data_IF_043349291275
#
_entry.id   IF_043349291275
#
_cell.length_a   1.000
_cell.length_b   1.000
_cell.length_c   1.000
_cell.angle_alpha   90.00
_cell.angle_beta   90.00
_cell.angle_gamma   90.00
#
_symmetry.space_group_name_H-M   'P 1'
#
loop_
_entity.id
_entity.type
_entity.pdbx_description
1 polymer ?
#
# COMPACT_ATOMS: atom_id res chain seq x y z
N UNK A 1 13.29 24.05 -11.64
CA UNK A 1 12.49 22.97 -11.31
C UNK A 1 13.34 22.32 -11.01
N UNK A 2 13.61 21.77 -9.30
CA UNK A 2 14.32 21.05 -8.43
C UNK A 2 13.93 19.83 -9.47
N UNK A 3 14.86 18.72 -9.88
CA UNK A 3 14.54 17.41 -10.23
C UNK A 3 14.12 16.53 -9.01
N UNK A 4 12.84 15.89 -9.09
CA UNK A 4 12.58 14.66 -8.36
C UNK A 4 13.83 13.57 -8.20
N UNK A 5 14.64 13.54 -7.08
CA UNK A 5 15.48 12.62 -7.28
C UNK A 5 15.04 11.21 -6.70
N UNK A 6 15.05 9.93 -7.59
CA UNK A 6 14.96 8.46 -7.09
C UNK A 6 16.01 7.53 -7.03
N UNK A 7 16.12 7.28 -5.80
CA UNK A 7 17.50 6.20 -5.99
C UNK A 7 16.44 4.81 -6.04
N UNK A 8 16.49 4.08 -7.04
CA UNK A 8 15.74 2.78 -8.08
C UNK A 8 16.83 1.54 -7.29
N UNK A 9 16.83 1.03 -5.88
CA UNK A 9 17.41 -0.21 -5.47
C UNK A 9 16.96 -1.44 -6.43
N UNK A 10 18.87 -2.01 -6.84
CA UNK A 10 19.18 -2.94 -7.67
C UNK A 10 18.57 -4.23 -7.42
N UNK A 11 17.99 -4.71 -5.62
CA UNK A 11 17.63 -5.95 -5.92
C UNK A 11 16.47 -6.09 -4.74
N UNK A 12 15.53 -6.68 -4.93
CA UNK A 12 14.43 -6.99 -3.58
C UNK A 12 14.89 -6.43 -2.46
N UNK A 13 14.07 -5.74 -1.45
CA UNK A 13 14.04 -5.02 -0.30
C UNK A 13 13.64 -6.41 0.66
N UNK A 14 15.01 -7.84 0.70
CA UNK A 14 14.41 -9.04 1.23
C UNK A 14 13.39 -9.09 2.99
N UNK A 15 13.50 -7.63 3.47
CA UNK A 15 12.76 -7.25 4.56
C UNK A 15 11.98 -7.08 4.91
N UNK A 16 11.49 -6.46 3.65
CA UNK A 16 9.96 -5.84 3.04
C UNK A 16 9.33 -7.27 2.43
N UNK A 17 10.39 -8.06 1.49
CA UNK A 17 9.49 -9.05 1.34
C UNK A 17 8.80 -9.91 1.98
N UNK A 18 9.75 -10.17 3.34
CA UNK A 18 9.77 -11.15 4.27
C UNK A 18 8.21 -10.84 4.93
N UNK A 19 8.20 -9.10 5.19
CA UNK A 19 6.71 -8.78 5.81
C UNK A 19 5.55 -9.00 4.48
N UNK A 20 5.75 -8.96 3.28
CA UNK A 20 4.79 -9.31 2.24
C UNK A 20 4.38 -10.61 2.68
N UNK A 21 5.24 -11.16 2.70
CA UNK A 21 5.47 -13.07 3.01
C UNK A 21 3.72 -13.08 3.72
N UNK A 22 3.93 -12.65 4.92
CA UNK A 22 3.63 -12.45 6.21
C UNK A 22 2.19 -12.40 5.91
N UNK A 23 1.57 -11.74 4.92
CA UNK A 23 0.24 -11.19 4.44
C UNK A 23 -0.29 -12.08 3.20
N UNK A 24 1.34 -12.43 2.51
CA UNK A 24 0.59 -13.66 1.43
C UNK A 24 0.55 -14.94 1.47
N UNK A 25 1.20 -15.41 3.07
CA UNK A 25 0.53 -16.52 3.36
C UNK A 25 -0.89 -16.52 3.51
N UNK A 26 -1.60 -15.90 3.87
CA UNK A 26 -3.01 -15.84 4.17
C UNK A 26 -3.91 -15.71 2.86
N UNK A 27 -3.53 -14.88 2.06
CA UNK A 27 -4.09 -13.64 0.90
C UNK A 27 -4.01 -14.42 -0.49
N UNK A 28 -2.74 -15.14 -0.91
CA UNK A 28 -2.06 -15.46 -2.34
C UNK A 28 -2.28 -14.97 -3.06
N UNK A 29 -1.67 -13.61 -3.74
CA UNK A 29 -2.00 -12.46 -4.12
C UNK A 29 -1.61 -12.83 -5.41
N UNK A 30 -0.78 -13.83 -6.26
CA UNK A 30 -0.33 -14.52 -7.51
C UNK A 30 -1.87 -15.29 -7.96
N UNK A 31 -2.67 -16.18 -6.69
CA UNK A 31 -4.03 -16.91 -7.18
C UNK A 31 -5.27 -15.87 -7.69
N UNK A 32 -4.93 -14.69 -6.85
CA UNK A 32 -5.85 -13.53 -7.18
C UNK A 32 -5.70 -13.26 -8.40
N UNK A 33 -4.60 -12.66 -8.47
CA UNK A 33 -4.31 -12.20 -10.32
C UNK A 33 -4.50 -13.03 -11.23
N UNK A 34 -4.72 -14.73 -11.49
CA UNK A 34 -4.39 -15.51 -12.00
C UNK A 34 -6.14 -15.70 -12.39
N UNK A 35 -7.08 -15.18 -11.72
CA UNK A 35 -8.47 -15.18 -11.05
C UNK A 35 -9.21 -14.00 -11.72
N UNK A 36 -8.24 -13.33 -12.16
CA UNK A 36 -8.72 -11.87 -12.66
C UNK A 36 -8.91 -11.87 -14.18
N UNK A 37 -9.28 -12.74 -14.55
CA UNK A 37 -9.37 -12.81 -16.39
C UNK A 37 -10.27 -11.53 -17.01
N UNK A 38 -11.29 -11.09 -16.26
CA UNK A 38 -12.02 -10.29 -16.66
C UNK A 38 -11.23 -8.68 -16.65
N UNK A 39 -10.29 -8.71 -15.43
CA UNK A 39 -9.36 -7.13 -15.05
C UNK A 39 -8.59 -7.45 -16.23
N UNK A 40 -8.09 -8.10 -16.24
CA UNK A 40 -6.17 -8.10 -17.46
C UNK A 40 -7.14 -8.48 -19.30
N UNK A 41 -8.24 -8.87 -18.95
CA UNK A 41 -8.47 -8.75 -20.46
C UNK A 41 -7.44 -10.10 -20.90
N UNK A 42 -7.32 -11.24 -20.18
CA UNK A 42 -6.42 -12.06 -20.59
C UNK A 42 -7.45 -13.80 -19.98
N UNK A 43 -7.10 -14.70 -20.75
CA UNK A 43 -7.61 -16.01 -19.96
C UNK A 43 -6.95 -16.40 -19.28
N UNK A 44 -7.94 -17.42 -17.97
CA UNK A 44 -7.04 -18.13 -17.24
C UNK A 44 -5.68 -19.05 -17.18
N UNK A 45 -5.47 -19.34 -18.35
CA UNK A 45 -4.73 -20.30 -18.78
C UNK A 45 -3.39 -19.36 -18.76
N UNK A 46 -3.73 -18.21 -19.84
CA UNK A 46 -2.63 -17.63 -19.60
C UNK A 46 -1.55 -17.06 -18.95
N UNK A 47 -2.89 -16.63 -18.01
CA UNK A 47 -2.52 -15.96 -16.63
C UNK A 47 -1.76 -16.68 -15.54
N UNK A 48 -2.46 -18.44 -15.55
CA UNK A 48 -1.66 -19.31 -14.79
C UNK A 48 -0.08 -19.34 -15.43
N UNK A 49 -0.06 -19.68 -16.64
CA UNK A 49 1.64 -19.47 -17.09
C UNK A 49 2.50 -18.52 -17.08
N UNK A 50 1.61 -17.27 -17.00
CA UNK A 50 2.86 -16.13 -17.09
C UNK A 50 3.17 -15.86 -15.81
N UNK A 51 2.34 -16.26 -14.75
CA UNK A 51 2.53 -16.32 -13.19
C UNK A 51 3.25 -17.72 -13.02
N UNK A 52 3.68 -18.53 -14.00
CA UNK A 52 3.54 -19.58 -13.17
C UNK A 52 5.16 -19.96 -12.29
N UNK A 53 6.55 -19.11 -12.55
CA UNK A 53 7.23 -18.49 -11.69
C UNK A 53 7.35 -17.90 -10.46
N UNK A 54 6.88 -16.76 -10.55
CA UNK A 54 6.12 -16.10 -9.68
C UNK A 54 5.67 -16.90 -8.46
N UNK A 55 4.60 -17.48 -8.93
CA UNK A 55 4.05 -18.74 -8.12
C UNK A 55 4.81 -19.79 -7.50
N UNK A 56 5.91 -19.66 -8.03
CA UNK A 56 6.40 -21.17 -7.90
C UNK A 56 7.68 -20.68 -6.59
N UNK A 57 8.29 -19.70 -6.83
CA UNK A 57 8.85 -18.78 -6.01
C UNK A 57 8.05 -18.33 -4.69
N UNK A 58 6.85 -17.93 -5.01
CA UNK A 58 6.03 -17.60 -3.86
C UNK A 58 6.02 -19.01 -2.55
N UNK A 59 5.27 -20.03 -3.97
CA UNK A 59 4.75 -21.21 -2.93
C UNK A 59 6.08 -21.65 -2.58
N UNK A 60 7.26 -21.82 -3.01
CA UNK A 60 8.44 -22.21 -2.40
C UNK A 60 8.60 -21.75 -1.14
N UNK A 61 8.90 -20.39 -0.70
CA UNK A 61 9.40 -19.25 0.21
C UNK A 61 8.63 -19.22 1.30
N UNK A 62 7.35 -19.54 0.93
CA UNK A 62 6.37 -19.98 2.09
C UNK A 62 6.12 -20.79 2.63
N UNK A 63 6.50 -21.92 2.05
CA UNK A 63 6.36 -23.50 2.38
C UNK A 63 7.78 -23.85 3.39
N UNK A 64 9.00 -22.85 2.89
CA UNK A 64 10.21 -23.14 3.97
C UNK A 64 10.36 -22.64 5.07
N UNK A 65 9.64 -21.47 5.04
CA UNK A 65 9.41 -20.40 5.75
C UNK A 65 8.40 -20.84 6.90
N UNK A 66 7.43 -22.00 6.85
CA UNK A 66 6.03 -22.27 7.56
C UNK A 66 6.67 -23.61 7.94
N UNK A 67 7.67 -24.26 7.04
CA UNK A 67 8.51 -25.87 8.00
C UNK A 67 9.52 -25.24 9.12
N UNK A 68 9.93 -23.44 9.41
CA UNK A 68 10.70 -23.65 10.13
C UNK A 68 10.69 -23.76 11.50
N UNK A 69 9.13 -23.81 11.73
CA UNK A 69 8.86 -23.75 12.72
C UNK A 69 8.50 -22.58 14.09
N UNK A 70 8.59 -21.35 12.76
CA UNK A 70 7.74 -20.35 13.77
C UNK A 70 6.49 -20.06 14.12
N UNK A 71 6.78 -19.74 15.31
CA UNK A 71 5.04 -19.20 15.55
C UNK A 71 4.48 -17.83 15.00
N UNK A 72 3.47 -18.03 14.40
CA UNK A 72 3.33 -16.75 13.92
C UNK A 72 2.12 -16.49 14.45
N UNK A 73 1.75 -16.55 14.99
CA UNK A 73 0.29 -16.44 16.18
C UNK A 73 0.50 -15.47 16.68
N UNK A 74 1.64 -14.84 16.92
CA UNK A 74 1.30 -13.05 17.44
C UNK A 74 1.67 -12.41 16.20
N UNK A 75 2.55 -12.59 15.02
CA UNK A 75 2.68 -11.58 14.41
C UNK A 75 1.32 -11.49 13.36
N UNK A 76 0.47 -12.54 13.50
CA UNK A 76 -0.75 -12.16 12.72
C UNK A 76 -1.88 -11.82 13.38
N UNK A 77 -1.37 -11.36 14.61
CA UNK A 77 -2.24 -10.04 15.00
C UNK A 77 -2.52 -8.38 14.55
N UNK A 78 -1.31 -8.78 13.56
CA UNK A 78 -0.94 -7.36 12.42
C UNK A 78 -0.79 -7.58 11.47
N UNK A 79 -1.46 -8.91 10.97
CA UNK A 79 -1.58 -8.86 9.36
C UNK A 79 -3.40 -8.89 9.29
N UNK A 80 -3.94 -7.94 8.70
CA UNK A 80 -4.92 -7.53 8.23
C UNK A 80 -5.64 -7.80 7.24
N UNK A 81 -6.71 -8.49 7.06
CA UNK A 81 -7.45 -8.74 6.14
C UNK A 81 -7.88 -8.04 4.55
N UNK A 82 -7.76 -6.82 5.12
CA UNK A 82 -7.60 -5.63 4.15
C UNK A 82 -6.46 -5.24 3.07
N UNK A 83 -6.60 -6.46 1.96
CA UNK A 83 -5.80 -6.18 1.19
C UNK A 83 -5.48 -4.81 0.57
N UNK A 84 -6.37 -4.50 0.44
CA UNK A 84 -6.48 -2.20 -0.14
C UNK A 84 -5.80 -1.41 0.56
N UNK A 85 -6.05 -1.86 2.15
CA UNK A 85 -5.08 -0.59 3.16
C UNK A 85 -3.91 -1.13 3.38
N UNK A 86 -2.78 0.07 3.55
CA UNK A 86 -1.57 -0.07 3.70
C UNK A 86 -1.23 -1.15 4.51
N UNK A 87 -0.79 -2.12 4.46
CA UNK A 87 -0.19 -3.11 5.29
C UNK A 87 0.76 -2.83 6.35
N UNK A 88 0.05 -2.99 7.99
CA UNK A 88 0.36 -2.16 8.96
C UNK A 88 1.87 -2.33 9.30
N UNK A 89 1.95 -3.72 9.38
CA UNK A 89 3.73 -4.13 9.36
C UNK A 89 4.69 -3.26 8.45
N UNK A 90 4.57 -2.92 7.40
CA UNK A 90 4.94 -2.41 6.13
C UNK A 90 5.20 -0.62 6.34
N UNK A 91 4.13 -0.33 6.89
CA UNK A 91 4.58 0.94 7.56
C UNK A 91 5.20 1.32 8.79
N UNK A 92 5.19 0.53 9.49
CA UNK A 92 6.32 -0.12 10.59
C UNK A 92 7.48 -0.06 10.21
N UNK A 93 7.65 -1.13 8.76
CA UNK A 93 9.12 -1.00 8.60
C UNK A 93 9.98 0.00 7.86
N UNK A 94 8.40 1.27 6.69
CA UNK A 94 8.93 2.55 6.43
C UNK A 94 9.17 3.14 7.53
N UNK A 95 8.35 3.48 8.30
CA UNK A 95 8.65 4.55 9.61
C UNK A 95 10.04 4.34 10.37
N UNK A 96 10.09 3.32 10.48
CA UNK A 96 11.49 2.90 11.01
C UNK A 96 12.80 3.05 10.08
N UNK A 97 12.85 3.69 9.11
CA UNK A 97 13.35 3.81 7.82
C UNK A 97 14.36 2.53 7.52
N UNK A 98 13.39 1.40 7.44
CA UNK A 98 13.53 0.16 6.76
C UNK A 98 14.63 -0.86 7.87
N UNK A 99 14.45 -0.40 9.16
CA UNK A 99 15.59 -1.19 10.35
C UNK A 99 14.80 -1.15 11.22
N UNK A 100 13.68 -2.05 11.62
CA UNK A 100 13.33 -2.11 13.00
C UNK A 100 13.74 -3.06 13.54
N UNK A 101 14.42 -3.83 13.02
CA UNK A 101 15.66 -4.94 13.80
C UNK A 101 16.52 -4.34 14.11
N UNK A 102 17.28 -3.21 14.31
CA UNK A 102 18.00 -2.73 14.59
C UNK A 102 17.98 -2.03 15.69
N UNK A 103 16.49 -1.98 16.38
CA UNK A 103 15.72 -1.14 17.86
C UNK A 103 15.76 -2.20 18.47
N UNK A 104 17.08 -2.30 19.26
CA UNK A 104 17.40 -2.91 21.22
C UNK A 104 16.86 -2.61 21.87
N UNK A 105 17.56 -0.95 22.43
CA UNK A 105 17.06 -1.22 23.77
C UNK A 105 16.33 -0.52 23.93
N UNK A 106 15.16 -0.54 25.52
CA UNK A 106 14.10 0.00 26.23
C UNK A 106 13.74 1.33 25.38
N UNK A 107 14.64 2.20 25.58
CA UNK A 107 14.42 3.42 25.76
C UNK A 107 14.18 4.00 23.47
N UNK A 108 15.01 3.41 22.89
CA UNK A 108 14.66 2.99 21.28
C UNK A 108 13.30 2.53 21.01
N UNK A 109 13.06 1.05 21.45
CA UNK A 109 11.65 0.92 21.02
C UNK A 109 11.18 1.59 21.75
N UNK A 110 10.48 2.29 23.03
CA UNK A 110 9.69 3.10 23.35
C UNK A 110 9.80 4.36 22.80
N UNK A 111 10.76 4.90 22.33
CA UNK A 111 11.15 6.23 21.51
C UNK A 111 10.49 5.82 19.88
N UNK A 112 10.53 4.66 19.28
CA UNK A 112 9.91 4.39 17.79
C UNK A 112 8.55 3.95 17.89
N UNK A 113 7.95 3.17 18.81
CA UNK A 113 6.82 2.85 18.69
C UNK A 113 6.43 3.93 19.72
N UNK A 114 6.18 4.53 20.34
CA UNK A 114 5.77 5.83 20.82
C UNK A 114 5.41 7.05 19.59
N UNK A 115 6.59 7.19 18.64
CA UNK A 115 6.20 8.53 17.50
C UNK A 115 5.74 7.55 16.22
N UNK A 116 5.50 6.42 16.05
CA UNK A 116 4.96 5.39 15.33
C UNK A 116 3.45 5.56 15.69
N UNK A 117 2.97 5.48 16.51
CA UNK A 117 1.63 5.50 16.95
C UNK A 117 0.93 6.70 16.96
N UNK A 118 1.67 7.48 17.50
CA UNK A 118 1.46 9.53 17.63
C UNK A 118 1.03 9.69 15.99
N UNK A 119 2.41 9.43 14.96
CA UNK A 119 2.18 9.27 13.38
C UNK A 119 0.56 8.54 13.25
N UNK A 120 0.01 7.81 13.16
CA UNK A 120 -0.55 6.69 12.84
C UNK A 120 -1.89 7.91 13.65
N UNK A 121 -1.93 7.72 14.69
CA UNK A 121 -3.57 8.25 15.05
C UNK A 121 -3.36 9.99 14.36
N UNK A 122 -2.38 10.63 14.24
CA UNK A 122 -2.86 11.95 13.79
C UNK A 122 -3.05 11.62 12.31
N UNK A 123 -2.59 11.00 11.62
CA UNK A 123 -3.36 10.49 10.23
C UNK A 123 -4.19 10.27 10.16
N UNK A 124 -4.95 9.54 10.98
CA UNK A 124 -6.09 8.88 11.40
C UNK A 124 -7.18 10.01 11.57
N UNK A 125 -7.05 10.75 12.87
CA UNK A 125 -7.77 11.90 13.31
C UNK A 125 -7.43 13.13 12.56
N UNK A 126 -6.82 13.06 11.62
CA UNK A 126 -6.15 14.19 11.09
C UNK A 126 -5.64 15.39 11.73
N UNK A 127 -5.63 15.15 13.04
CA UNK A 127 -5.48 16.54 14.20
C UNK A 127 -4.06 16.71 14.12
N UNK A 128 -3.51 17.88 13.89
CA UNK A 128 -2.28 18.75 14.22
C UNK A 128 -1.82 18.66 15.73
N UNK A 129 -0.63 17.79 15.91
CA UNK A 129 -0.14 17.78 17.38
C UNK A 129 -0.75 16.72 18.32
N UNK A 130 -0.88 15.42 18.16
CA UNK A 130 -0.40 14.54 18.90
C UNK A 130 0.77 14.38 19.13
N UNK A 131 1.58 15.19 20.06
CA UNK A 131 3.19 14.73 20.30
C UNK A 131 3.32 13.27 20.86
N UNK A 132 4.18 12.88 20.42
CA UNK A 132 4.56 11.57 21.09
C UNK A 132 3.73 10.58 22.14
N UNK A 133 3.55 9.92 21.66
CA UNK A 133 2.89 8.40 22.95
C UNK A 133 4.00 8.25 24.42
N UNK A 134 4.21 8.58 25.04
CA UNK A 134 5.00 8.25 26.32
C UNK A 134 4.52 7.52 27.16
N UNK A 135 2.99 6.95 27.35
CA UNK A 135 2.36 6.30 28.01
C UNK A 135 0.93 6.02 27.94
N UNK A 136 0.63 5.09 28.47
CA UNK A 136 -0.42 4.18 28.14
C UNK A 136 -1.31 4.81 28.68
N UNK A 137 -1.75 6.05 29.75
CA UNK A 137 -2.60 6.46 29.52
C UNK A 137 -2.99 7.66 28.77
N UNK A 138 -1.75 8.08 28.40
CA UNK A 138 -1.93 9.29 27.37
C UNK A 138 -2.84 8.67 26.05
N UNK A 139 -1.87 7.27 25.96
CA UNK A 139 -2.67 6.62 24.71
C UNK A 139 -4.49 6.48 25.25
N UNK A 140 -4.32 6.24 26.27
CA UNK A 140 -6.10 5.84 26.35
C UNK A 140 -7.08 7.14 25.99
N UNK A 141 -6.60 8.14 26.57
CA UNK A 141 -7.26 9.48 26.23
C UNK A 141 -7.09 9.95 24.67
N UNK A 142 -5.93 9.60 23.82
CA UNK A 142 -5.96 10.44 22.86
C UNK A 142 -7.06 8.80 21.97
N UNK A 143 -6.96 7.80 22.29
CA UNK A 143 -7.42 6.82 21.59
C UNK A 143 -9.62 6.93 21.77
N UNK A 144 -9.77 7.22 23.05
CA UNK A 144 -10.65 7.88 22.83
C UNK A 144 -11.67 9.20 21.80
N UNK A 145 -11.15 9.38 21.04
CA UNK A 145 -11.40 10.16 19.61
C UNK A 145 -12.79 8.84 18.82
N UNK A 146 -13.66 9.42 18.63
CA UNK A 146 -14.62 8.92 17.68
C UNK A 146 -14.00 8.66 16.43
N UNK A 147 -13.28 9.39 15.83
CA UNK A 147 -12.59 9.30 14.10
C UNK A 147 -11.94 8.01 14.29
N UNK A 148 -11.56 7.38 15.05
CA UNK A 148 -10.33 6.06 15.11
C UNK A 148 -11.28 4.88 15.41
N UNK A 149 -11.36 4.41 14.21
CA UNK A 149 -11.91 2.96 14.28
C UNK A 149 -11.69 2.03 15.13
N UNK A 150 -12.77 0.23 16.16
CA UNK A 150 -12.59 0.35 16.44
C UNK A 150 -11.42 -0.78 16.39
N UNK A 151 -11.21 -1.01 14.77
CA UNK A 151 -10.41 -2.25 14.77
C UNK A 151 -8.60 -1.59 14.80
N UNK A 152 -8.58 -0.34 14.26
CA UNK A 152 -7.33 0.49 14.58
C UNK A 152 -7.05 0.78 15.57
N UNK A 153 -8.02 1.25 16.98
CA UNK A 153 -7.55 1.12 18.45
C UNK A 153 -7.21 0.06 18.68
N UNK A 154 -7.79 -1.46 18.28
CA UNK A 154 -7.55 -2.46 18.88
C UNK A 154 -5.78 -2.80 18.52
N UNK A 155 -5.58 -2.09 17.30
CA UNK A 155 -3.90 -2.86 16.54
C UNK A 155 -3.08 -1.69 17.27
N UNK A 156 -3.35 -0.83 17.57
CA UNK A 156 -2.57 0.78 17.76
C UNK A 156 -1.92 0.05 19.63
N UNK A 157 -3.25 -0.10 20.65
CA UNK A 157 -2.77 -0.35 21.77
C UNK A 157 -2.19 -2.04 21.99
N UNK A 158 -2.27 -2.80 20.87
CA UNK A 158 -2.03 -4.30 21.46
C UNK A 158 -0.13 -4.13 20.55
N UNK A 159 -0.05 -3.02 19.65
CA UNK A 159 1.21 -2.32 19.34
C UNK A 159 2.21 -2.02 20.41
N UNK A 160 1.24 -0.66 20.84
CA UNK A 160 2.19 -0.41 22.23
C UNK A 160 2.57 -0.98 23.72
N UNK A 161 1.03 -1.78 23.97
CA UNK A 161 1.31 -3.05 24.87
C UNK A 161 2.35 -3.75 24.69
N UNK A 162 2.49 -4.11 22.96
CA UNK A 162 3.42 -5.57 23.27
C UNK A 162 4.86 -5.09 22.56
N UNK A 163 5.34 -3.87 22.01
CA UNK A 163 6.31 -3.13 21.27
C UNK A 163 7.53 -4.17 21.47
N UNK A 164 7.86 -3.95 23.02
CA UNK A 164 8.96 -4.77 22.87
C UNK A 164 9.37 -6.57 22.09
N UNK A 165 7.53 -7.22 22.33
CA UNK A 165 7.49 -8.48 21.70
C UNK A 165 7.72 -8.19 19.90
N UNK A 166 6.23 -7.63 19.77
CA UNK A 166 6.82 -7.22 18.29
C UNK A 166 7.64 -6.74 17.50
N UNK A 167 9.07 -6.00 17.92
CA UNK A 167 10.25 -6.10 17.05
C UNK A 167 11.24 -7.00 17.50
N UNK A 168 11.00 -7.72 18.81
CA UNK A 168 11.46 -9.14 18.95
C UNK A 168 11.22 -10.13 18.01
N UNK A 169 10.27 -9.96 17.59
CA UNK A 169 10.07 -11.18 17.09
C UNK A 169 9.67 -11.07 15.32
N UNK A 170 9.65 -9.74 14.95
CA UNK A 170 10.01 -9.17 13.77
C UNK A 170 11.69 -9.54 12.81
N UNK A 171 12.07 -9.13 14.72
CA UNK A 171 13.60 -9.48 13.84
C UNK A 171 13.79 -11.32 13.99
N UNK A 172 13.21 -11.80 14.78
CA UNK A 172 13.50 -13.79 14.89
C UNK A 172 12.66 -14.15 13.39
N UNK A 173 11.85 -13.23 13.20
CA UNK A 173 11.18 -13.61 11.95
C UNK A 173 12.01 -13.22 10.61
N UNK A 174 12.48 -12.20 10.77
CA UNK A 174 13.77 -11.83 9.71
C UNK A 174 14.65 -12.76 9.65
N UNK A 175 15.31 -12.94 10.89
CA UNK A 175 16.36 -14.18 10.93
C UNK A 175 15.97 -15.36 9.77
N UNK A 176 14.98 -15.90 9.74
CA UNK A 176 14.65 -16.60 9.51
C UNK A 176 14.06 -16.56 7.80
N UNK A 177 13.51 -15.75 7.48
CA UNK A 177 12.49 -15.59 6.31
C UNK A 177 13.41 -14.67 4.92
N UNK A 178 14.45 -13.90 5.58
CA UNK A 178 14.82 -12.83 4.42
C UNK A 178 16.48 -14.15 3.95
N UNK A 179 17.02 -15.07 4.64
CA UNK A 179 17.90 -16.13 4.40
C UNK A 179 16.71 -17.24 3.20
N UNK A 180 15.78 -17.33 3.48
CA UNK A 180 15.01 -18.07 2.56
C UNK A 180 14.37 -17.76 1.03
N UNK A 181 14.06 -16.22 1.78
CA UNK A 181 13.82 -15.15 0.12
C UNK A 181 14.95 -15.07 -0.84
N UNK A 182 16.40 -14.74 -0.30
CA UNK A 182 17.47 -14.70 -0.56
C UNK A 182 17.94 -15.91 -1.57
N UNK A 183 17.75 -16.89 -0.68
CA UNK A 183 18.78 -18.28 -1.61
C UNK A 183 17.53 -18.80 -2.71
N UNK A 184 15.93 -18.57 -2.23
CA UNK A 184 15.12 -18.77 -3.55
C UNK A 184 15.09 -17.75 -4.60
N UNK A 185 15.48 -16.88 -4.57
CA UNK A 185 16.07 -16.19 -5.40
C UNK A 185 16.23 -15.95 -6.95
N UNK A 186 16.51 -17.01 -7.15
CA UNK A 186 17.56 -17.16 -8.07
C UNK A 186 16.59 -17.46 -8.96
N UNK A 187 15.63 -18.11 -8.60
CA UNK A 187 13.87 -18.76 -9.21
C UNK A 187 13.30 -17.56 -10.16
N UNK A 188 13.14 -16.37 -9.25
CA UNK A 188 12.85 -15.20 -10.11
C UNK A 188 13.83 -14.15 -10.61
N UNK A 189 14.92 -14.39 -10.29
CA UNK A 189 15.85 -13.22 -10.68
C UNK A 189 15.91 -12.74 -12.53
N UNK A 190 15.90 -13.77 -12.87
CA UNK A 190 15.63 -13.56 -14.38
C UNK A 190 14.86 -12.26 -14.63
N UNK A 191 13.57 -12.90 -14.47
CA UNK A 191 12.33 -12.03 -14.42
C UNK A 191 12.58 -11.13 -13.95
N UNK A 192 13.19 -10.84 -12.53
CA UNK A 192 13.25 -9.25 -12.22
C UNK A 192 13.74 -8.66 -12.60
N UNK A 193 15.23 -9.11 -12.82
CA UNK A 193 16.39 -8.50 -13.69
C UNK A 193 15.61 -7.75 -15.04
N UNK A 194 14.70 -8.28 -15.59
CA UNK A 194 14.15 -7.78 -17.53
C UNK A 194 13.24 -6.51 -16.81
N UNK A 195 12.30 -6.58 -15.83
CA UNK A 195 11.80 -5.58 -15.11
C UNK A 195 12.18 -4.92 -14.77
N UNK A 196 13.54 -5.00 -13.83
CA UNK A 196 14.35 -3.61 -13.02
C UNK A 196 14.72 -2.68 -14.17
N UNK A 197 15.50 -3.60 -15.51
CA UNK A 197 15.87 -2.43 -16.72
C UNK A 197 14.81 -1.93 -17.57
N UNK A 198 13.35 -1.97 -17.09
CA UNK A 198 12.37 -1.26 -17.53
C UNK A 198 12.05 0.17 -16.66
N UNK A 199 12.13 -0.34 -15.43
CA UNK A 199 11.89 0.88 -14.76
C UNK A 199 13.39 1.53 -14.61
N UNK A 200 14.66 0.93 -14.96
CA UNK A 200 15.70 1.80 -14.90
C UNK A 200 15.40 2.94 -16.17
N UNK A 201 14.75 2.53 -17.01
CA UNK A 201 14.20 3.66 -18.06
C UNK A 201 13.95 4.67 -18.15
N UNK A 202 12.92 5.08 -16.45
CA UNK A 202 12.07 6.20 -16.51
C UNK A 202 13.01 6.73 -15.85
N UNK A 203 12.59 7.98 -16.76
CA UNK A 203 13.50 9.29 -16.65
C UNK A 203 12.63 10.70 -16.07
N UNK A 204 11.46 10.55 -15.61
CA UNK A 204 10.64 11.22 -15.08
C UNK A 204 10.00 10.61 -14.20
N UNK A 205 10.02 10.24 -12.81
CA UNK A 205 9.64 9.32 -11.87
C UNK A 205 8.29 9.95 -11.51
N UNK A 206 8.28 11.50 -11.43
CA UNK A 206 6.96 12.42 -10.96
C UNK A 206 5.91 11.94 -12.54
N UNK A 207 6.33 12.54 -13.37
CA UNK A 207 5.31 11.45 -13.95
C UNK A 207 4.68 10.32 -14.33
N UNK A 208 5.90 9.02 -13.74
CA UNK A 208 5.58 8.00 -13.55
C UNK A 208 4.29 7.26 -12.60
N UNK A 209 4.56 8.25 -11.55
CA UNK A 209 3.70 8.33 -10.43
C UNK A 209 2.11 8.85 -10.91
N UNK A 210 1.88 10.28 -10.98
CA UNK A 210 1.50 10.65 -11.27
C UNK A 210 0.40 10.23 -12.71
N UNK A 211 0.98 9.45 -13.53
CA UNK A 211 0.72 8.87 -14.57
C UNK A 211 -0.39 7.33 -13.95
N UNK A 212 -0.12 7.19 -12.62
CA UNK A 212 -0.78 6.27 -11.55
C UNK A 212 -1.50 6.56 -10.59
N UNK A 213 -1.93 7.78 -10.85
CA UNK A 213 -2.55 8.37 -9.46
C UNK A 213 -1.62 8.86 -8.55
N UNK A 214 -0.57 8.64 -8.21
CA UNK A 214 0.09 8.69 -6.81
C UNK A 214 0.67 10.31 -7.19
N UNK A 215 0.08 11.10 -6.39
CA UNK A 215 0.98 12.41 -6.00
C UNK A 215 1.75 12.53 -5.38
N UNK A 216 2.86 12.80 -5.42
CA UNK A 216 3.79 13.16 -3.91
C UNK A 216 3.77 14.53 -4.39
N UNK A 217 4.10 15.70 -2.59
CA UNK A 217 4.20 16.77 -2.31
C UNK A 217 5.44 17.58 -3.48
N UNK A 218 5.20 19.03 -3.44
CA UNK A 218 6.52 19.22 -3.84
C UNK A 218 7.78 19.30 -3.34
N UNK A 219 7.54 19.18 -1.90
CA UNK A 219 8.40 19.09 -0.85
C UNK A 219 9.24 17.56 -0.89
N UNK A 220 8.53 16.79 -1.29
CA UNK A 220 8.99 15.11 -2.00
C UNK A 220 10.13 15.59 -2.91
N UNK A 221 11.75 15.45 -2.54
CA UNK A 221 13.13 16.11 -3.17
C UNK A 221 13.78 15.16 -3.33
N UNK A 222 13.26 14.02 -2.81
CA UNK A 222 13.86 12.31 -2.83
C UNK A 222 13.08 11.50 -2.81
N UNK A 223 13.47 10.12 -3.71
CA UNK A 223 12.34 9.31 -3.00
C UNK A 223 13.24 7.84 -2.99
N UNK A 224 12.92 6.95 -2.49
CA UNK A 224 13.82 5.72 -2.40
C UNK A 224 12.64 4.69 -2.75
N UNK A 225 13.15 4.32 -3.73
CA UNK A 225 12.43 3.42 -4.75
C UNK A 225 12.56 2.02 -4.43
N UNK A 226 11.89 0.91 -3.76
CA UNK A 226 11.91 -0.80 -4.21
C UNK A 226 11.51 -1.04 -4.99
N UNK A 227 11.83 -2.16 -6.08
CA UNK A 227 11.11 -3.23 -6.95
C UNK A 227 10.88 -4.54 -5.80
N UNK A 228 9.34 -4.72 -5.90
CA UNK A 228 9.40 -5.69 -5.11
C UNK A 228 8.84 -6.93 -5.86
N UNK A 229 8.83 -8.11 -5.50
CA UNK A 229 8.86 -9.19 -6.15
C UNK A 229 7.19 -10.08 -5.36
N UNK A 230 7.16 -10.12 -4.51
CA UNK A 230 5.73 -10.58 -3.87
C UNK A 230 4.21 -9.70 -4.10
N UNK A 231 5.14 -8.15 -3.85
CA UNK A 231 3.83 -7.14 -3.94
C UNK A 231 3.93 -6.50 -5.65
N UNK A 232 3.87 -7.40 -6.59
CA UNK A 232 4.35 -7.72 -7.58
C UNK A 232 3.07 -6.77 -8.53
N UNK A 233 2.06 -6.01 -8.35
CA UNK A 233 0.84 -5.68 -8.84
C UNK A 233 0.38 -4.14 -8.30
N UNK A 234 1.19 -4.19 -6.87
CA UNK A 234 1.02 -2.72 -6.07
C UNK A 234 1.81 -1.87 -6.08
N UNK A 235 1.83 -0.77 -6.20
CA UNK A 235 2.49 0.61 -5.43
C UNK A 235 2.22 0.58 -3.79
N UNK A 236 3.18 0.83 -2.67
CA UNK A 236 2.88 1.60 -2.09
C UNK A 236 4.35 2.25 -1.49
N UNK A 237 3.48 3.93 -1.05
CA UNK A 237 4.68 4.34 -0.82
C UNK A 237 4.27 5.22 0.60
N UNK A 238 4.93 5.82 1.31
CA UNK A 238 4.64 6.63 2.50
C UNK A 238 6.09 7.92 2.64
N UNK A 239 5.50 8.73 2.66
CA UNK A 239 6.40 9.91 3.09
C UNK A 239 5.92 10.04 4.78
N UNK A 240 7.34 10.50 5.20
CA UNK A 240 7.37 11.06 6.49
C UNK A 240 8.51 12.21 6.82
N UNK A 241 8.50 13.09 7.51
CA UNK A 241 8.52 14.25 8.07
C UNK A 241 9.97 13.36 8.86
N UNK A 242 11.40 14.06 8.44
CA UNK A 242 12.94 13.69 8.95
C UNK A 242 13.29 12.13 8.59
N UNK A 243 12.16 11.18 8.45
CA UNK A 243 12.70 9.86 8.68
C UNK A 243 12.49 9.37 7.16
N UNK A 244 12.72 9.84 6.27
CA UNK A 244 12.08 9.77 4.43
C UNK A 244 11.35 9.25 3.77
N UNK A 245 11.28 8.74 2.45
CA UNK A 245 10.27 8.55 1.28
C UNK A 245 10.38 7.55 0.78
N UNK A 246 9.93 6.56 0.90
CA UNK A 246 9.66 5.45 0.54
C UNK A 246 8.74 5.11 -0.47
N UNK A 247 8.88 4.18 -1.60
CA UNK A 247 8.35 3.20 -2.60
C UNK A 247 8.31 2.58 -2.60
N UNK A 248 7.35 1.39 -2.69
CA UNK A 248 7.63 -0.13 -3.34
C UNK A 248 6.67 -0.30 -4.29
N UNK A 249 7.59 -0.39 -5.75
CA UNK A 249 6.49 -0.29 -6.71
C UNK A 249 6.70 -2.12 -7.21
N UNK A 250 5.52 -2.74 -7.23
CA UNK A 250 5.39 -4.27 -8.06
C UNK A 250 5.86 -3.97 -8.94
N UNK A 251 6.87 -4.92 -8.78
CA UNK A 251 8.07 -5.41 -10.81
C UNK A 251 7.00 -5.76 -12.12
N UNK A 252 5.78 -5.78 -11.52
CA UNK A 252 4.97 -6.43 -12.55
C UNK A 252 3.80 -5.14 -12.73
N UNK A 253 4.05 -4.59 -12.01
CA UNK A 253 2.75 -3.17 -11.92
C UNK A 253 2.51 -2.49 -13.24
N UNK A 254 3.21 -1.95 -14.36
CA UNK A 254 3.10 -1.40 -15.48
C UNK A 254 2.54 -2.28 -16.32
N UNK A 255 2.94 -3.32 -16.26
CA UNK A 255 2.21 -4.42 -17.48
C UNK A 255 0.74 -5.06 -16.76
N UNK A 256 0.38 -5.03 -15.75
CA UNK A 256 -0.69 -5.39 -15.51
C UNK A 256 -1.87 -4.29 -15.25
N UNK A 257 -1.25 -2.86 -15.43
CA UNK A 257 -2.04 -1.73 -15.39
C UNK A 257 -2.24 -1.75 -16.72
N UNK A 258 -1.24 -1.64 -17.74
CA UNK A 258 -1.45 -1.71 -19.24
C UNK A 258 -2.14 -3.00 -19.89
N UNK A 259 -2.51 -4.28 -19.20
CA UNK A 259 -3.41 -5.02 -19.54
C UNK A 259 -4.83 -4.54 -19.06
N UNK A 260 -5.19 -4.39 -17.94
CA UNK A 260 -6.22 -3.45 -16.87
C UNK A 260 -6.55 -2.37 -18.57
N UNK A 261 -5.87 -1.88 -18.60
CA UNK A 261 -6.01 -0.17 -19.61
C UNK A 261 -6.83 -0.81 -20.94
N UNK A 262 -5.89 -1.87 -21.47
CA UNK A 262 -6.49 -2.63 -22.80
C UNK A 262 -7.83 -3.34 -23.03
N UNK A 263 -8.10 -3.84 -21.31
CA UNK A 263 -8.91 -4.56 -21.19
C UNK A 263 -10.37 -3.77 -20.62
N UNK A 264 -9.88 -2.46 -20.27
CA UNK A 264 -11.25 -1.58 -20.15
C UNK A 264 -11.84 -1.29 -21.61
N UNK A 265 -10.94 -1.25 -22.70
CA UNK A 265 -11.28 -0.88 -24.20
C UNK A 265 -12.11 -2.03 -24.28
N UNK A 266 -12.06 -3.59 -24.14
CA UNK A 266 -12.65 -4.48 -24.29
C UNK A 266 -13.91 -5.07 -23.91
N UNK A 267 -15.09 -4.27 -23.77
CA UNK A 267 -16.32 -4.73 -23.03
C UNK A 267 -16.74 -5.14 -21.91
N UNK A 268 -15.85 -5.79 -21.66
CA UNK A 268 -16.15 -6.10 -19.63
C UNK A 268 -15.67 -4.81 -18.30
N UNK A 269 -15.27 -4.22 -18.88
CA UNK A 269 -14.84 -3.30 -17.92
C UNK A 269 -15.71 -1.86 -17.80
N UNK A 270 -16.39 -1.31 -19.03
CA UNK A 270 -17.46 -0.64 -19.02
C UNK A 270 -18.57 -1.05 -17.59
N UNK A 271 -19.17 -2.22 -17.78
CA UNK A 271 -19.72 -2.68 -16.51
C UNK A 271 -19.34 -2.42 -15.12
N UNK A 272 -18.15 -3.03 -14.75
CA UNK A 272 -17.66 -2.05 -13.70
C UNK A 272 -17.65 -0.79 -13.48
N UNK A 273 -17.17 0.23 -14.26
CA UNK A 273 -17.41 1.51 -14.17
C UNK A 273 -18.86 1.85 -13.43
N UNK A 274 -19.53 1.05 -14.68
CA UNK A 274 -21.66 1.69 -14.56
C UNK A 274 -21.49 1.03 -13.29
N UNK A 275 -21.18 -0.17 -12.45
CA UNK A 275 -21.85 -0.19 -11.16
C UNK A 275 -20.99 0.30 -10.13
N UNK A 276 -20.06 0.77 -10.15
CA UNK A 276 -19.03 1.69 -9.07
C UNK A 276 -20.54 3.06 -9.26
N UNK A 277 -20.31 3.64 -10.45
CA UNK A 277 -20.97 4.66 -10.57
C UNK A 277 -22.55 4.73 -10.31
N UNK A 278 -23.51 3.73 -10.25
CA UNK A 278 -24.65 3.54 -9.71
C UNK A 278 -25.10 3.98 -8.61
N UNK A 279 -24.13 4.37 -7.55
CA UNK A 279 -24.29 4.47 -6.45
C UNK A 279 -24.30 5.85 -5.79
N UNK A 280 -25.67 6.32 -5.69
CA UNK A 280 -25.46 7.94 -5.20
C UNK A 280 -24.99 8.32 -4.22
N UNK A 281 -24.22 7.58 -3.09
CA UNK A 281 -23.08 8.54 -2.26
C UNK A 281 -21.77 8.67 -3.04
N UNK A 282 -21.40 7.78 -4.25
CA UNK A 282 -19.63 8.18 -4.84
C UNK A 282 -19.95 9.29 -5.66
N UNK A 283 -21.34 9.52 -6.64
CA UNK A 283 -21.74 10.37 -7.32
C UNK A 283 -21.82 11.32 -6.76
N UNK A 284 -22.13 11.21 -5.80
CA UNK A 284 -22.30 12.89 -4.65
C UNK A 284 -20.70 13.81 -4.03
N UNK A 285 -19.86 11.80 -3.87
CA UNK A 285 -18.36 12.10 -3.70
C UNK A 285 -17.82 12.96 -4.67
N UNK A 286 -17.69 12.14 -5.69
CA UNK A 286 -17.48 12.87 -6.96
C UNK A 286 -17.67 14.07 -7.55
N UNK A 287 -18.77 14.76 -7.49
CA UNK A 287 -19.13 15.90 -7.47
C UNK A 287 -18.35 16.84 -6.81
N UNK A 288 -18.24 16.74 -5.44
CA UNK A 288 -17.36 17.14 -4.41
C UNK A 288 -15.82 17.57 -4.61
N UNK A 289 -15.73 16.23 -4.80
CA UNK A 289 -13.81 16.27 -5.35
C UNK A 289 -13.61 16.33 -6.17
N UNK A 290 -14.93 17.15 -7.19
CA UNK A 290 -14.00 17.76 -8.48
C UNK A 290 -13.96 19.21 -8.27
N UNK A 291 -14.05 19.85 -7.27
CA UNK A 291 -14.50 21.02 -6.59
C UNK A 291 -12.87 21.61 -5.96
N UNK A 292 -12.39 20.66 -5.43
CA UNK A 292 -11.39 20.51 -4.41
C UNK A 292 -11.13 19.41 -4.10
N UNK A 293 -9.63 19.05 -3.76
CA UNK A 293 -8.98 18.34 -3.01
C UNK A 293 -9.59 17.99 -1.60
N UNK A 294 -10.12 16.99 -1.29
CA UNK A 294 -10.74 16.48 0.05
C UNK A 294 -9.98 15.40 0.79
N UNK A 295 -9.94 15.64 2.29
CA UNK A 295 -9.51 14.24 2.97
C UNK A 295 -10.89 13.29 3.36
N UNK A 296 -10.53 12.68 4.11
CA UNK A 296 -11.83 11.56 4.29
C UNK A 296 -12.82 12.15 5.49
N UNK A 297 -12.39 12.88 6.23
CA UNK A 297 -13.03 13.71 7.21
C UNK A 297 -13.80 14.31 6.59
N UNK A 298 -13.46 15.29 5.43
CA UNK A 298 -13.80 16.73 5.03
C UNK A 298 -15.63 15.95 3.94
N UNK A 299 -14.87 15.03 3.22
CA UNK A 299 -16.06 14.30 2.52
C UNK A 299 -16.89 13.43 3.36
N UNK A 300 -16.95 13.03 4.61
CA UNK A 300 -17.82 12.68 5.86
C UNK A 300 -18.55 13.56 6.25
N UNK A 301 -18.13 14.82 6.22
CA UNK A 301 -18.46 15.64 7.24
C UNK A 301 -19.70 16.31 6.02
N UNK A 302 -19.16 16.52 4.73
CA UNK A 302 -20.06 17.21 3.83
C UNK A 302 -20.99 16.60 3.70
N UNK A 303 -20.75 15.21 3.54
CA UNK A 303 -22.47 14.19 2.69
C UNK A 303 -22.73 13.46 4.62
N UNK A 304 -22.79 13.84 5.14
CA UNK A 304 -23.13 13.67 6.88
C UNK A 304 -23.49 12.19 7.14
N UNK A 305 -22.06 11.04 6.77
CA UNK A 305 -21.81 9.60 6.59
C UNK A 305 -20.53 9.55 7.98
N UNK A 306 -20.38 8.30 8.30
CA UNK A 306 -19.35 8.09 8.46
C UNK A 306 -18.05 7.99 7.86
N UNK A 307 -16.77 8.37 8.74
CA UNK A 307 -15.52 7.74 7.94
C UNK A 307 -14.77 6.50 7.45
N UNK A 308 -15.21 5.40 8.11
CA UNK A 308 -15.58 3.81 7.54
C UNK A 308 -16.04 3.88 6.43
N UNK A 309 -17.39 4.60 6.70
CA UNK A 309 -18.30 4.06 4.94
C UNK A 309 -17.82 5.31 4.04
N UNK A 310 -17.30 6.64 4.31
CA UNK A 310 -16.65 6.90 3.04
C UNK A 310 -15.52 6.37 2.41
N UNK A 311 -14.36 5.75 3.57
CA UNK A 311 -13.38 5.30 3.18
C UNK A 311 -13.32 3.58 2.57
N UNK A 312 -14.57 2.94 2.46
CA UNK A 312 -15.61 2.04 1.55
C UNK A 312 -15.45 2.58 0.32
N UNK A 313 -16.28 3.67 0.30
CA UNK A 313 -16.71 4.46 -1.12
C UNK A 313 -15.25 4.65 -2.10
N UNK A 314 -14.65 5.57 -1.11
CA UNK A 314 -13.57 5.48 -1.76
C UNK A 314 -12.09 4.76 -2.32
N UNK A 315 -12.22 3.58 -1.09
CA UNK A 315 -11.50 2.60 -1.97
C UNK A 315 -12.01 1.79 -3.29
N UNK A 316 -13.19 1.61 -3.54
CA UNK A 316 -13.93 1.54 -4.41
C UNK A 316 -13.83 2.25 -6.11
N UNK A 317 -13.64 4.12 -5.38
CA UNK A 317 -13.41 4.46 -6.22
C UNK A 317 -11.82 4.94 -7.02
N UNK A 318 -11.12 4.56 -5.88
CA UNK A 318 -9.95 4.44 -5.88
C UNK A 318 -9.13 3.15 -6.93
N UNK A 319 -9.81 2.13 -6.83
CA UNK A 319 -9.57 0.87 -7.75
C UNK A 319 -10.08 0.88 -9.01
N UNK A 320 -10.89 2.08 -9.15
CA UNK A 320 -11.88 1.80 -10.60
C UNK A 320 -10.36 2.82 -11.03
N UNK A 321 -9.85 3.71 -10.19
CA UNK A 321 -8.74 4.89 -10.74
C UNK A 321 -9.58 6.30 -11.21
N UNK A 322 -11.06 6.36 -10.82
CA UNK A 322 -11.68 7.79 -11.09
C UNK A 322 -11.39 8.93 -10.01
N UNK A 323 -10.59 8.13 -8.73
CA UNK A 323 -10.47 9.13 -8.02
C UNK A 323 -8.56 8.55 -8.19
N UNK A 324 -8.07 10.13 -7.52
CA UNK A 324 -6.54 9.84 -7.07
C UNK A 324 -6.21 9.91 -5.69
N UNK A 325 -5.36 9.41 -4.96
CA UNK A 325 -4.92 9.76 -3.54
C UNK A 325 -3.33 10.63 -3.94
N UNK A 326 -3.53 11.67 -3.06
CA UNK A 326 -2.22 12.72 -3.18
C UNK A 326 -1.86 12.76 -1.67
N UNK A 327 -0.53 12.49 -1.49
CA UNK A 327 0.30 12.41 0.02
C UNK A 327 0.43 14.22 0.38
N UNK A 328 0.19 14.55 1.34
CA UNK A 328 1.14 16.06 2.01
C UNK A 328 2.08 15.63 2.90
N UNK A 329 3.24 16.44 2.11
CA UNK A 329 4.50 16.36 3.23
C UNK A 329 4.50 17.04 4.40
N UNK A 330 3.71 18.34 3.99
CA UNK A 330 3.78 19.62 5.33
C UNK A 330 2.84 19.30 6.67
N UNK A 331 1.95 17.51 6.59
CA UNK A 331 1.12 17.44 8.00
C UNK A 331 1.13 16.04 7.68
N UNK A 332 2.46 15.22 8.32
CA UNK A 332 2.73 14.09 8.68
C UNK A 332 1.77 12.62 7.87
N UNK A 333 1.48 12.16 6.74
CA UNK A 333 0.95 11.30 6.55
C UNK A 333 -0.16 11.21 5.70
N UNK A 334 -0.81 12.96 5.66
CA UNK A 334 -2.25 13.15 5.26
C UNK A 334 -2.59 12.99 3.72
N UNK A 335 -3.67 11.70 3.47
CA UNK A 335 -3.48 11.60 1.70
C UNK A 335 -5.01 12.37 1.70
N UNK A 336 -5.18 13.22 0.13
CA UNK A 336 -5.88 13.85 -0.09
C UNK A 336 -6.62 13.28 -1.27
N UNK A 337 -7.65 13.08 -1.53
CA UNK A 337 -8.40 12.66 -2.99
C UNK A 337 -8.99 13.75 -3.75
N UNK A 338 -8.31 13.37 -4.87
CA UNK A 338 -9.30 14.41 -6.10
C UNK A 338 -9.83 13.19 -7.26
N UNK A 339 -10.70 13.95 -8.37
CA UNK A 339 -11.20 13.18 -9.84
C UNK A 339 -9.78 13.17 -10.57
N UNK A 340 -10.03 12.19 -11.05
CA UNK A 340 -8.75 11.91 -12.40
C UNK A 340 -9.39 12.23 -13.09
N UNK A 341 -9.19 13.24 -14.13
CA UNK A 341 -9.60 14.15 -15.38
C UNK A 341 -9.97 13.22 -16.62
N UNK A 342 -8.42 12.28 -16.37
CA UNK A 342 -8.12 11.56 -17.44
C UNK A 342 -8.90 10.06 -17.62
N UNK A 343 -9.29 9.98 -16.55
CA UNK A 343 -10.24 8.42 -16.31
C UNK A 343 -11.54 8.84 -17.11
N UNK A 344 -11.89 9.79 -16.36
CA UNK A 344 -13.49 10.65 -16.74
C UNK A 344 -13.55 10.36 -18.13
N UNK A 345 -12.31 11.11 -19.44
CA UNK A 345 -12.17 11.00 -20.76
C UNK A 345 -11.94 9.73 -21.13
N UNK A 346 -11.20 8.59 -20.51
CA UNK A 346 -11.43 7.14 -21.05
C UNK A 346 -13.03 6.66 -20.71
N UNK A 347 -13.58 7.02 -20.03
CA UNK A 347 -14.81 6.52 -19.94
C UNK A 347 -16.00 7.30 -20.60
N UNK A 348 -15.98 8.36 -20.68
CA UNK A 348 -16.22 8.91 -22.33
C UNK A 348 -16.17 8.55 -23.45
N UNK A 349 -14.74 8.09 -23.73
CA UNK A 349 -14.32 7.73 -24.62
C UNK A 349 -15.01 6.00 -24.87
N UNK A 350 -14.92 5.27 -23.96
CA UNK A 350 -16.01 4.06 -24.18
C UNK A 350 -17.07 3.88 -23.92
N UNK A 351 -18.07 4.91 -23.47
CA UNK A 351 -19.23 5.13 -23.74
C UNK A 351 -19.77 5.96 -25.12
N UNK A 352 -19.12 6.64 -25.77
CA UNK A 352 -19.41 7.29 -27.25
C UNK A 352 -18.86 5.92 -28.38
N UNK A 353 -18.08 4.65 -27.82
CA UNK A 353 -18.14 3.61 -28.76
C UNK A 353 -19.69 2.68 -29.03
N UNK A 354 -20.56 3.02 -28.11
CA UNK A 354 -21.41 2.42 -28.17
C UNK A 354 -22.35 2.90 -28.90
N UNK A 355 -22.08 4.26 -29.64
CA UNK A 355 -23.10 4.78 -30.43
C UNK A 355 -22.13 3.97 -31.95
#
# INVERSE_FOLDING_TARGET
MDKFKVNLGKKPDFKMEAIICLYDRKWNQVRAVTRSEVKYGKSREFLENEFSRLALYRDTVIDEIEKSGFDFSFLDRFVQPDVEKFPYLLRLYFFSGKNPDKVVSDEEVDALIGDFVADWINETVEADGTEKITGIEELYRTLDNPLIAAEDRMLILDTFANRKRLLSDLRAYFSIAVPVLENNFHIIRAEFEVYLREYEKITDWRDFYDYYSIRFDKDVQQLDVTLSVLLFNKIRSMTTVGRGDYSSVGMRYNELKEWERIALVSNGVLLEYMKALSDGTRLRMLSELRQRKMRVKDIARELKLTAPTISHHISILLRIGIITASMSHSESGVCEYSVSADRIDDICELLSKLK
#
